data_IF_001852550116
#
_entry.id   IF_001852550116
#
_cell.length_a   1.000
_cell.length_b   1.000
_cell.length_c   1.000
_cell.angle_alpha   90.00
_cell.angle_beta   90.00
_cell.angle_gamma   90.00
#
_symmetry.space_group_name_H-M   'P 1'
#
loop_
_entity.id
_entity.type
_entity.pdbx_description
1 polymer ?
#
# COMPACT_ATOMS: atom_id res chain seq x y z
N UNK A 1 -24.83 8.85 9.16
CA UNK A 1 -25.17 8.54 7.86
C UNK A 1 -25.31 6.91 8.34
N UNK A 2 -25.52 5.96 7.19
CA UNK A 2 -25.62 4.70 6.96
C UNK A 2 -24.59 4.15 6.16
N UNK A 3 -23.79 3.26 6.19
CA UNK A 3 -22.88 2.52 5.41
C UNK A 3 -23.08 0.79 5.50
N UNK A 4 -22.89 0.64 3.96
CA UNK A 4 -22.72 -1.03 3.75
C UNK A 4 -21.50 -1.07 3.53
N UNK A 5 -20.76 -2.37 4.39
CA UNK A 5 -19.58 -2.87 4.38
C UNK A 5 -19.45 -4.62 3.70
N UNK A 6 -18.83 -4.35 2.55
CA UNK A 6 -19.02 -5.53 1.94
C UNK A 6 -17.38 -6.34 1.90
N UNK A 7 -17.10 -7.30 3.01
CA UNK A 7 -15.52 -7.94 2.93
C UNK A 7 -14.83 -7.13 4.00
N UNK A 8 -14.84 -7.89 5.33
CA UNK A 8 -14.73 -7.75 6.60
C UNK A 8 -13.40 -8.51 6.84
N UNK A 9 -12.25 -8.71 6.02
CA UNK A 9 -11.07 -8.86 6.11
C UNK A 9 -10.33 -7.44 7.31
N UNK A 10 -9.12 -7.77 7.49
CA UNK A 10 -8.54 -7.09 8.62
C UNK A 10 -9.18 -5.01 8.59
N UNK A 11 -8.53 -4.73 7.26
CA UNK A 11 -9.05 -3.61 6.63
C UNK A 11 -10.15 -3.15 6.95
N UNK A 12 -11.07 -3.95 5.83
CA UNK A 12 -12.43 -3.71 6.21
C UNK A 12 -13.20 -3.82 7.60
N UNK A 13 -12.90 -4.39 8.42
CA UNK A 13 -13.07 -4.47 9.85
C UNK A 13 -12.63 -3.32 10.94
N UNK A 14 -12.02 -3.15 10.30
CA UNK A 14 -11.49 -1.85 11.16
C UNK A 14 -11.67 -0.53 10.38
N UNK A 15 -12.19 -0.56 9.43
CA UNK A 15 -13.13 0.61 9.22
C UNK A 15 -14.47 0.83 9.46
N UNK A 16 -15.03 -0.06 9.72
CA UNK A 16 -16.51 -0.48 10.52
C UNK A 16 -16.13 0.31 12.22
N UNK A 17 -15.04 -0.80 12.62
CA UNK A 17 -15.17 -0.09 13.88
C UNK A 17 -14.85 1.65 13.74
N UNK A 18 -13.92 1.88 13.21
CA UNK A 18 -13.95 3.53 13.15
C UNK A 18 -15.07 4.14 12.49
N UNK A 19 -16.22 3.70 11.97
CA UNK A 19 -16.99 4.64 11.39
C UNK A 19 -18.31 4.72 12.31
N UNK A 20 -18.00 3.06 13.49
CA UNK A 20 -19.09 3.15 14.30
C UNK A 20 -18.54 3.82 15.25
N UNK A 21 -17.14 4.04 15.87
CA UNK A 21 -16.75 5.28 16.58
C UNK A 21 -17.10 6.67 16.51
N UNK A 22 -17.69 6.83 15.17
CA UNK A 22 -17.83 8.21 14.74
C UNK A 22 -19.22 8.14 14.22
N UNK A 23 -19.75 7.80 15.12
CA UNK A 23 -21.01 7.78 15.22
C UNK A 23 -22.31 7.33 13.98
N UNK A 24 -21.59 6.75 12.72
CA UNK A 24 -22.08 5.89 11.95
C UNK A 24 -23.20 4.49 12.07
N UNK A 25 -23.85 4.44 11.62
CA UNK A 25 -24.75 3.23 11.48
C UNK A 25 -23.67 2.38 10.53
N UNK A 26 -23.07 0.95 10.75
CA UNK A 26 -23.00 0.09 9.89
C UNK A 26 -23.88 -1.09 9.66
N UNK A 27 -24.32 -1.32 8.19
CA UNK A 27 -24.79 -2.80 8.00
C UNK A 27 -23.52 -3.62 7.17
N UNK A 28 -23.14 -4.48 7.48
CA UNK A 28 -22.38 -5.43 7.22
C UNK A 28 -22.16 -7.17 6.67
N UNK A 29 -20.99 -7.23 5.82
CA UNK A 29 -21.21 -8.52 4.96
C UNK A 29 -20.18 -9.25 4.99
N UNK A 30 -19.54 -10.41 5.04
CA UNK A 30 -18.60 -11.09 4.41
C UNK A 30 -19.11 -12.88 4.00
N UNK A 31 -18.48 -13.22 3.31
CA UNK A 31 -18.66 -14.72 3.28
C UNK A 31 -18.68 -16.00 3.81
N UNK A 32 -17.61 -15.27 5.23
CA UNK A 32 -17.19 -15.43 6.60
C UNK A 32 -18.50 -14.91 7.51
N UNK A 33 -19.33 -15.93 8.08
CA UNK A 33 -20.00 -15.97 9.15
C UNK A 33 -19.31 -15.37 10.29
N UNK A 34 -18.63 -15.84 10.45
CA UNK A 34 -17.89 -15.66 11.95
C UNK A 34 -17.33 -13.97 11.75
N UNK A 35 -16.85 -13.42 10.73
CA UNK A 35 -16.36 -12.24 10.32
C UNK A 35 -17.33 -10.96 10.82
N UNK A 36 -18.63 -11.65 10.74
CA UNK A 36 -20.04 -11.03 10.50
C UNK A 36 -20.67 -10.91 11.89
N UNK A 37 -20.09 -11.97 12.25
CA UNK A 37 -20.55 -11.92 14.23
C UNK A 37 -19.88 -11.80 14.83
N UNK A 38 -18.49 -11.17 14.71
CA UNK A 38 -17.25 -10.36 15.34
C UNK A 38 -17.95 -9.25 15.38
N UNK A 39 -18.22 -8.65 14.16
CA UNK A 39 -18.32 -7.23 13.93
C UNK A 39 -19.93 -6.54 14.42
N UNK A 40 -20.96 -7.68 14.46
CA UNK A 40 -22.35 -7.47 15.25
C UNK A 40 -22.20 -7.37 16.71
N UNK A 41 -21.01 -8.19 17.32
CA UNK A 41 -20.75 -8.24 18.87
C UNK A 41 -20.33 -6.72 19.39
N UNK A 42 -20.02 -6.15 18.38
CA UNK A 42 -19.15 -4.92 18.31
C UNK A 42 -20.13 -3.49 18.24
N UNK A 43 -21.86 -3.85 17.68
CA UNK A 43 -22.86 -2.76 17.23
C UNK A 43 -23.39 -3.24 15.74
N UNK A 44 -22.46 -3.67 14.75
CA UNK A 44 -22.92 -3.40 13.33
C UNK A 44 -24.11 -4.37 13.59
N UNK A 45 -24.57 -3.98 12.08
CA UNK A 45 -25.79 -4.69 11.95
C UNK A 45 -25.68 -6.05 10.86
N UNK A 46 -25.10 -7.09 11.27
CA UNK A 46 -24.61 -7.95 11.00
C UNK A 46 -25.97 -8.78 9.52
N UNK A 47 -25.39 -9.38 8.45
CA UNK A 47 -26.41 -9.94 7.41
C UNK A 47 -25.80 -11.07 6.64
N UNK A 48 -26.95 -12.37 6.29
CA UNK A 48 -26.27 -13.64 6.36
C UNK A 48 -26.03 -13.62 4.74
N UNK A 49 -26.93 -12.80 3.52
CA UNK A 49 -26.57 -13.14 2.09
C UNK A 49 -26.45 -11.46 1.94
N UNK A 50 -26.29 -10.63 0.71
CA UNK A 50 -26.42 -10.15 -0.23
C UNK A 50 -27.38 -9.01 -0.03
N UNK A 51 -28.73 -10.07 -0.42
CA UNK A 51 -30.14 -9.79 -0.66
C UNK A 51 -30.60 -8.93 0.74
N UNK A 52 -30.43 -10.09 1.94
CA UNK A 52 -30.53 -9.23 3.47
C UNK A 52 -29.73 -8.39 3.48
N UNK A 53 -28.10 -7.85 3.42
CA UNK A 53 -27.42 -7.19 3.76
C UNK A 53 -28.56 -5.48 2.72
N UNK A 54 -28.32 -5.77 1.39
CA UNK A 54 -29.30 -4.66 0.68
C UNK A 54 -30.49 -3.94 1.07
N UNK A 55 -31.30 -4.71 1.54
CA UNK A 55 -32.41 -4.78 2.36
C UNK A 55 -32.64 -4.26 3.49
N UNK A 56 -31.34 -3.90 4.37
CA UNK A 56 -31.13 -3.19 5.79
C UNK A 56 -30.45 -1.98 5.86
N UNK A 57 -30.01 -1.50 4.02
CA UNK A 57 -30.00 -0.31 3.57
C UNK A 57 -31.03 0.47 3.69
N UNK A 58 -30.77 1.78 4.12
CA UNK A 58 -31.77 3.00 3.64
C UNK A 58 -30.93 4.01 2.13
N UNK A 59 -32.06 3.71 1.43
CA UNK A 59 -31.75 4.80 0.23
C UNK A 59 -31.63 6.60 0.63
N UNK A 60 -30.94 6.87 -0.63
CA UNK A 60 -29.77 6.06 -1.11
C UNK A 60 -28.58 5.43 -0.84
N UNK A 61 -28.18 4.34 -1.14
CA UNK A 61 -27.33 3.23 -0.12
C UNK A 61 -25.62 3.79 -0.65
N UNK A 62 -24.84 3.93 0.12
CA UNK A 62 -23.85 3.61 0.29
C UNK A 62 -23.02 2.50 0.41
N UNK A 63 -22.03 2.06 -0.46
CA UNK A 63 -21.95 0.56 0.28
C UNK A 63 -20.15 -0.28 -0.56
N UNK A 64 -19.64 0.17 0.36
CA UNK A 64 -17.72 -0.11 0.65
C UNK A 64 -17.74 -1.32 0.73
N UNK A 65 -17.00 -1.85 -0.72
CA UNK A 65 -16.45 -2.90 -1.38
C UNK A 65 -15.22 -3.32 -0.24
N UNK A 66 -13.94 -3.62 0.09
CA UNK A 66 -13.03 -3.77 0.95
C UNK A 66 -12.53 -5.26 0.87
N UNK A 67 -12.43 -5.49 -0.32
CA UNK A 67 -12.12 -7.08 -1.37
C UNK A 67 -10.96 -7.06 -2.06
N UNK A 68 -10.24 -7.96 -1.87
CA UNK A 68 -9.57 -8.25 -3.10
C UNK A 68 -9.30 -7.82 -4.61
N UNK A 69 -8.92 -7.46 -5.20
CA UNK A 69 -8.84 -6.29 -6.49
C UNK A 69 -9.72 -7.69 -7.24
N UNK A 70 -9.20 -8.91 -7.48
CA UNK A 70 -10.05 -10.16 -8.45
C UNK A 70 -11.13 -10.79 -7.97
N UNK A 71 -11.73 -10.03 -7.13
CA UNK A 71 -13.61 -10.71 -6.72
C UNK A 71 -14.12 -9.41 -7.00
N UNK A 72 -14.17 -8.18 -7.16
CA UNK A 72 -14.57 -6.75 -6.98
C UNK A 72 -15.54 -7.28 -8.35
N UNK A 73 -15.07 -7.41 -9.35
CA UNK A 73 -16.47 -8.12 -10.32
C UNK A 73 -17.24 -8.83 -10.07
N UNK A 74 -17.23 -10.02 -9.80
CA UNK A 74 -17.76 -10.95 -9.02
C UNK A 74 -18.83 -10.54 -8.24
N UNK A 75 -18.46 -10.06 -7.35
CA UNK A 75 -19.54 -9.30 -6.27
C UNK A 75 -19.99 -8.03 -6.61
N UNK A 76 -19.79 -7.64 -7.76
CA UNK A 76 -20.30 -6.30 -8.30
C UNK A 76 -21.48 -6.80 -9.12
N UNK A 77 -21.37 -7.93 -9.93
CA UNK A 77 -22.18 -8.74 -10.79
C UNK A 77 -23.56 -9.25 -9.99
N UNK A 78 -23.48 -9.67 -8.66
CA UNK A 78 -24.68 -10.18 -7.38
C UNK A 78 -24.92 -8.96 -6.99
N UNK A 79 -24.11 -7.72 -7.01
CA UNK A 79 -24.66 -6.48 -5.79
C UNK A 79 -25.74 -5.78 -7.07
N UNK A 80 -24.78 -5.65 -8.31
CA UNK A 80 -25.82 -4.40 -8.69
C UNK A 80 -27.54 -5.03 -9.23
N UNK A 81 -27.88 -6.03 -9.34
CA UNK A 81 -29.52 -6.67 -9.48
C UNK A 81 -30.15 -6.31 -8.81
N UNK A 82 -29.53 -6.21 -7.22
CA UNK A 82 -30.13 -5.61 -5.85
C UNK A 82 -30.26 -3.92 -5.82
N UNK A 83 -29.25 -3.13 -6.46
CA UNK A 83 -29.44 -2.02 -6.57
C UNK A 83 -30.45 -1.29 -7.18
N UNK A 84 -30.62 0.03 -6.49
CA UNK A 84 -31.87 1.03 -7.75
C UNK A 84 -31.12 2.35 -7.57
N UNK A 85 -31.48 2.90 -8.43
CA UNK A 85 -31.12 4.29 -9.32
C UNK A 85 -30.70 5.09 -7.87
N UNK A 86 -29.64 5.87 -7.98
CA UNK A 86 -29.42 6.88 -6.70
C UNK A 86 -28.10 5.93 -5.78
N UNK A 87 -28.25 4.74 -6.02
CA UNK A 87 -26.94 4.01 -4.80
C UNK A 87 -26.01 3.90 -5.44
N UNK A 88 -25.06 4.04 -4.28
CA UNK A 88 -23.42 4.48 -4.74
C UNK A 88 -22.84 3.37 -4.02
N UNK A 89 -22.10 2.70 -5.16
CA UNK A 89 -20.75 1.57 -4.47
C UNK A 89 -19.79 2.33 -4.60
N UNK A 90 -18.60 2.32 -3.71
CA UNK A 90 -17.07 2.65 -3.27
C UNK A 90 -16.49 1.78 -3.23
N UNK A 91 -15.39 1.27 -3.94
CA UNK A 91 -14.18 0.38 -3.83
C UNK A 91 -12.98 1.01 -3.42
N UNK A 92 -13.19 0.73 -2.25
CA UNK A 92 -11.62 0.93 -1.33
C UNK A 92 -11.02 -0.01 -1.11
N UNK A 93 -10.71 -0.89 -2.28
CA UNK A 93 -9.63 -1.83 -2.60
C UNK A 93 -8.52 -1.73 -2.97
N UNK A 94 -7.52 -2.64 -3.41
CA UNK A 94 -6.29 -1.91 -4.07
C UNK A 94 -6.46 -2.17 -6.04
N UNK A 95 -7.85 -1.87 -6.20
CA UNK A 95 -7.88 -1.74 -7.84
C UNK A 95 -7.37 -1.11 -8.66
N UNK A 96 -6.96 -1.76 -10.05
CA UNK A 96 -6.70 -0.98 -10.79
C UNK A 96 -7.40 0.18 -11.61
N UNK A 97 -6.97 1.21 -11.97
CA UNK A 97 -7.80 2.38 -11.91
C UNK A 97 -8.54 2.49 -13.46
N UNK A 98 -8.23 1.42 -14.56
CA UNK A 98 -8.73 0.97 -15.35
C UNK A 98 -10.10 0.21 -15.12
N UNK A 99 -10.22 -0.13 -14.67
CA UNK A 99 -10.91 -1.17 -14.03
C UNK A 99 -12.44 -0.52 -13.65
N UNK A 100 -11.51 1.06 -12.74
CA UNK A 100 -12.48 2.08 -12.05
C UNK A 100 -13.35 2.94 -12.75
N UNK A 101 -12.19 2.99 -14.37
CA UNK A 101 -13.02 3.96 -15.41
C UNK A 101 -14.43 2.98 -16.03
N UNK A 102 -13.96 1.66 -16.26
CA UNK A 102 -14.52 0.86 -16.81
C UNK A 102 -15.91 0.82 -15.86
N UNK A 103 -15.86 0.51 -14.81
CA UNK A 103 -16.79 0.34 -13.65
C UNK A 103 -17.86 1.62 -13.54
N UNK A 104 -17.03 2.74 -13.34
CA UNK A 104 -17.53 4.16 -13.45
C UNK A 104 -18.81 4.25 -14.55
N UNK A 105 -18.16 3.90 -15.63
CA UNK A 105 -19.09 4.08 -16.94
C UNK A 105 -20.29 2.80 -17.64
N UNK A 106 -19.93 1.54 -16.84
CA UNK A 106 -21.00 0.76 -17.00
C UNK A 106 -21.80 0.90 -15.90
N UNK A 107 -21.89 0.98 -14.56
CA UNK A 107 -22.93 1.49 -13.39
C UNK A 107 -23.65 2.90 -13.78
N UNK A 108 -22.85 3.73 -14.20
CA UNK A 108 -23.69 4.91 -14.20
C UNK A 108 -25.11 4.29 -15.39
N UNK A 109 -24.75 3.82 -16.12
CA UNK A 109 -26.00 3.39 -17.32
C UNK A 109 -27.11 2.48 -16.41
N UNK A 110 -26.92 2.20 -15.47
CA UNK A 110 -27.96 1.53 -14.35
C UNK A 110 -28.31 2.32 -13.56
N UNK A 111 -27.99 3.62 -13.17
CA UNK A 111 -28.25 4.79 -12.12
C UNK A 111 -27.40 4.29 -11.31
N UNK A 112 -26.68 3.82 -10.95
CA UNK A 112 -25.87 3.21 -9.88
C UNK A 112 -24.31 4.28 -10.03
N UNK A 113 -24.06 5.14 -9.10
CA UNK A 113 -22.80 6.04 -8.40
C UNK A 113 -21.89 4.67 -7.79
N UNK A 114 -20.64 5.36 -8.87
CA UNK A 114 -19.29 4.60 -8.69
C UNK A 114 -18.34 5.42 -8.27
N UNK A 115 -17.55 5.12 -7.25
CA UNK A 115 -16.39 5.78 -6.55
C UNK A 115 -15.10 4.99 -6.20
N UNK A 116 -14.29 5.16 -6.63
CA UNK A 116 -13.04 4.54 -6.19
C UNK A 116 -12.23 5.18 -5.13
N UNK A 117 -11.59 4.60 -4.19
CA UNK A 117 -11.34 4.98 -2.84
C UNK A 117 -10.05 4.38 -2.81
N UNK A 118 -8.85 5.07 -2.77
CA UNK A 118 -7.55 4.19 -2.64
C UNK A 118 -6.94 4.70 -0.95
N UNK A 119 -7.19 4.01 -0.30
CA UNK A 119 -6.74 3.95 1.09
C UNK A 119 -5.01 3.40 1.67
N UNK A 120 -4.84 4.63 2.48
CA UNK A 120 -3.65 3.83 3.29
C UNK A 120 -3.25 4.31 4.21
N UNK A 121 -2.42 3.91 5.10
CA UNK A 121 -2.22 3.99 6.36
C UNK A 121 -2.71 2.20 7.30
N UNK A 122 -2.96 1.36 6.64
CA UNK A 122 -2.78 -0.19 7.13
C UNK A 122 -3.54 -0.18 8.33
N UNK A 123 -3.08 -1.21 8.98
CA UNK A 123 -3.85 -1.39 10.59
C UNK A 123 -3.86 -0.23 11.46
N UNK A 124 -2.78 0.56 11.54
CA UNK A 124 -3.12 1.80 12.07
C UNK A 124 -4.13 2.82 11.74
N UNK A 125 -4.63 2.79 10.93
CA UNK A 125 -5.83 3.76 10.49
C UNK A 125 -7.15 3.44 11.55
N UNK A 126 -7.13 2.55 12.40
CA UNK A 126 -8.55 2.24 13.19
C UNK A 126 -8.15 3.77 14.39
N UNK A 127 -7.07 3.89 14.88
CA UNK A 127 -6.84 4.74 15.68
C UNK A 127 -5.66 5.90 14.99
N UNK A 128 -5.63 5.89 13.84
CA UNK A 128 -4.42 7.15 13.16
C UNK A 128 -5.72 8.02 12.52
N UNK A 129 -6.60 7.53 11.94
CA UNK A 129 -7.30 7.71 10.52
C UNK A 129 -6.17 7.57 9.08
N UNK A 130 -6.83 7.10 7.90
CA UNK A 130 -6.68 6.43 6.61
C UNK A 130 -6.23 7.63 5.52
N UNK A 131 -5.22 7.94 5.09
CA UNK A 131 -5.30 8.67 4.04
C UNK A 131 -6.25 8.12 2.87
N UNK A 132 -7.54 9.07 2.43
CA UNK A 132 -8.29 8.49 1.10
C UNK A 132 -7.79 9.81 0.21
N UNK A 133 -7.71 9.00 -1.07
CA UNK A 133 -7.52 9.04 -2.60
C UNK A 133 -8.58 8.61 -3.45
N UNK A 134 -9.33 9.62 -3.45
CA UNK A 134 -11.44 9.48 -4.19
C UNK A 134 -11.00 10.17 -5.06
N UNK A 135 -11.81 9.12 -6.34
CA UNK A 135 -12.07 9.64 -7.58
C UNK A 135 -13.40 9.37 -8.02
N UNK A 136 -14.73 9.84 -8.85
CA UNK A 136 -15.68 9.84 -9.00
C UNK A 136 -16.03 11.61 -9.43
N UNK A 137 -17.77 10.99 -8.84
CA UNK A 137 -18.71 12.38 -9.48
C UNK A 137 -18.64 13.10 -8.22
N UNK A 138 -18.15 14.31 -8.61
CA UNK A 138 -17.93 15.49 -7.31
C UNK A 138 -19.41 15.34 -6.33
N UNK A 139 -20.24 15.52 -6.92
CA UNK A 139 -21.61 15.73 -6.06
C UNK A 139 -21.71 14.49 -4.47
N UNK A 140 -21.39 13.13 -5.53
CA UNK A 140 -21.50 12.45 -4.73
C UNK A 140 -20.30 11.97 -3.91
N UNK A 141 -19.34 12.45 -4.53
CA UNK A 141 -17.77 12.29 -3.14
C UNK A 141 -18.30 13.36 -2.25
N UNK A 142 -19.18 14.91 -2.80
CA UNK A 142 -19.19 15.52 -1.67
C UNK A 142 -20.23 14.74 -0.62
N UNK A 143 -21.33 14.16 -1.13
CA UNK A 143 -22.40 13.42 -0.30
C UNK A 143 -21.82 12.64 0.65
N UNK A 144 -20.60 11.67 -0.12
CA UNK A 144 -19.61 10.95 1.00
C UNK A 144 -18.93 11.32 2.09
N UNK A 145 -18.39 12.72 1.84
CA UNK A 145 -17.53 13.47 2.91
C UNK A 145 -17.78 13.34 4.38
N UNK A 146 -19.02 13.65 5.08
CA UNK A 146 -18.76 12.78 6.40
C UNK A 146 -18.48 10.98 6.85
N UNK A 147 -18.49 10.31 5.89
CA UNK A 147 -17.59 8.97 5.88
C UNK A 147 -16.20 9.27 5.85
N UNK A 148 -15.96 9.96 4.57
CA UNK A 148 -14.25 9.89 4.51
C UNK A 148 -14.08 11.45 5.54
N UNK A 149 -14.10 11.32 6.05
CA UNK A 149 -14.11 12.98 7.15
C UNK A 149 -13.90 11.75 8.24
N UNK A 150 -14.84 11.14 8.82
CA UNK A 150 -14.68 10.13 10.09
C UNK A 150 -13.45 8.95 9.88
N UNK A 151 -13.35 8.43 8.56
CA UNK A 151 -12.48 7.72 8.32
C UNK A 151 -10.79 8.47 7.82
N UNK A 152 -11.31 9.38 7.99
CA UNK A 152 -9.43 9.81 7.61
C UNK A 152 -9.06 10.61 9.01
N UNK A 153 -7.75 11.10 9.39
CA UNK A 153 -6.79 10.95 10.70
C UNK A 153 -7.42 12.83 10.92
N UNK A 154 -8.29 13.61 10.11
CA UNK A 154 -8.12 14.56 10.36
C UNK A 154 -7.09 15.65 10.45
N UNK A 155 -7.10 16.90 11.31
CA UNK A 155 -5.82 17.85 10.89
C UNK A 155 -4.68 17.39 11.77
N UNK A 156 -5.30 16.24 12.97
CA UNK A 156 -3.97 15.66 13.35
C UNK A 156 -3.00 16.47 14.40
N UNK A 157 -2.09 16.26 14.37
CA UNK A 157 -0.78 17.15 14.76
C UNK A 157 -0.17 17.24 13.42
N UNK A 158 0.07 17.47 12.35
CA UNK A 158 0.72 17.60 11.29
C UNK A 158 0.48 19.08 10.64
N UNK A 159 1.76 19.71 10.67
CA UNK A 159 1.63 21.44 10.98
C UNK A 159 1.06 21.83 8.95
N UNK A 160 0.42 22.54 9.50
CA UNK A 160 -0.11 23.39 7.70
C UNK A 160 1.34 23.86 7.19
N UNK A 161 1.21 23.07 5.59
CA UNK A 161 2.52 23.70 4.83
C UNK A 161 2.32 24.93 4.34
N UNK A 162 3.73 25.84 5.32
CA UNK A 162 3.45 27.17 5.32
C UNK A 162 3.26 27.93 3.75
N UNK A 163 3.70 27.22 2.83
CA UNK A 163 3.35 28.36 1.54
C UNK A 163 1.63 27.84 1.12
N UNK A 164 0.80 27.14 1.83
CA UNK A 164 -0.10 26.91 1.45
C UNK A 164 -1.01 28.53 1.59
N UNK A 165 -1.63 28.96 0.50
CA UNK A 165 -2.83 30.04 1.05
C UNK A 165 -4.00 29.67 1.88
N UNK A 166 -4.33 30.45 2.59
CA UNK A 166 -5.35 30.48 3.03
C UNK A 166 -6.82 29.91 2.43
N UNK A 167 -6.85 30.28 0.87
CA UNK A 167 -8.31 30.32 -0.15
C UNK A 167 -7.57 28.90 -0.65
N UNK A 168 -6.50 28.17 -0.95
CA UNK A 168 -6.38 26.92 -0.70
C UNK A 168 -6.23 25.75 0.15
N UNK A 169 -6.41 26.18 1.21
CA UNK A 169 -6.70 25.56 2.30
C UNK A 169 -8.24 25.34 2.35
N UNK A 170 -8.93 26.36 2.93
CA UNK A 170 -10.58 26.35 2.83
C UNK A 170 -11.30 25.71 1.30
N UNK A 171 -10.36 25.69 0.19
CA UNK A 171 -10.90 24.83 -1.29
C UNK A 171 -10.65 23.67 -0.59
N UNK A 172 -10.29 22.58 0.02
CA UNK A 172 -9.89 21.67 -0.13
C UNK A 172 -9.63 20.52 1.15
N UNK A 173 -9.70 19.36 1.25
CA UNK A 173 -10.13 18.74 2.23
C UNK A 173 -8.88 18.07 2.55
N UNK A 174 -7.52 18.14 1.62
CA UNK A 174 -6.54 17.44 2.13
C UNK A 174 -5.86 17.68 3.44
N UNK A 175 -5.88 18.60 4.21
CA UNK A 175 -5.47 18.86 5.41
C UNK A 175 -5.91 17.81 6.57
N UNK A 176 -7.04 17.31 6.30
CA UNK A 176 -7.72 16.76 7.30
C UNK A 176 -7.91 14.65 6.53
N UNK A 177 -6.72 14.43 5.69
CA UNK A 177 -6.18 13.92 5.04
C UNK A 177 -6.86 12.30 4.29
N UNK A 178 -7.82 13.32 3.48
CA UNK A 178 -8.47 12.43 2.26
C UNK A 178 -8.69 13.51 1.29
N UNK A 179 -8.89 13.65 0.05
CA UNK A 179 -9.23 14.27 -1.20
C UNK A 179 -9.72 13.87 -2.64
N UNK A 180 -10.26 14.76 -3.16
CA UNK A 180 -11.18 14.58 -3.78
C UNK A 180 -10.13 14.40 -5.31
N UNK A 181 -9.45 13.48 -5.84
CA UNK A 181 -8.24 13.45 -7.00
C UNK A 181 -8.78 13.95 -8.13
N UNK A 182 -9.98 13.26 -8.71
CA UNK A 182 -10.53 13.26 -10.03
C UNK A 182 -11.47 12.82 -10.47
N UNK A 183 -11.97 12.94 -11.87
CA UNK A 183 -13.26 11.70 -12.05
C UNK A 183 -12.98 9.97 -11.51
N UNK A 184 -13.68 9.56 -12.16
CA UNK A 184 -13.39 8.07 -12.39
C UNK A 184 -12.50 7.45 -11.97
N UNK A 185 -11.15 6.07 -11.59
CA UNK A 185 -10.16 6.08 -11.62
C UNK A 185 -8.72 6.75 -10.75
N UNK A 186 -9.00 8.08 -10.67
CA UNK A 186 -8.59 9.20 -10.30
C UNK A 186 -7.73 8.64 -8.54
N UNK A 187 -8.65 8.40 -7.88
CA UNK A 187 -8.18 7.86 -6.72
C UNK A 187 -7.05 6.41 -6.70
N UNK A 188 -7.76 5.68 -7.23
CA UNK A 188 -6.91 4.14 -7.14
C UNK A 188 -5.30 4.75 -8.16
N UNK A 189 -5.80 5.79 -8.55
CA UNK A 189 -4.50 5.97 -9.71
C UNK A 189 -3.35 6.71 -8.93
N UNK A 190 -4.06 7.63 -7.98
CA UNK A 190 -3.11 8.17 -6.88
C UNK A 190 -2.50 7.19 -5.69
N UNK A 191 -3.45 6.67 -5.77
CA UNK A 191 -3.38 5.76 -4.69
C UNK A 191 -1.61 4.83 -5.04
N UNK A 192 -1.98 4.07 -6.58
CA UNK A 192 -1.30 3.45 -6.96
C UNK A 192 0.26 4.52 -7.17
N UNK A 193 0.53 5.24 -7.63
CA UNK A 193 1.61 6.15 -7.38
C UNK A 193 1.91 5.67 -5.96
N UNK A 194 1.48 6.27 -5.38
CA UNK A 194 1.76 6.52 -3.83
C UNK A 194 2.19 4.83 -3.32
N UNK A 195 2.03 3.82 -3.84
CA UNK A 195 2.52 2.58 -3.54
C UNK A 195 3.84 2.43 -4.09
N UNK A 196 3.81 2.71 -5.54
CA UNK A 196 4.98 3.36 -6.29
C UNK A 196 6.35 3.88 -5.20
N UNK A 197 6.01 4.78 -4.88
CA UNK A 197 6.80 6.04 -4.34
C UNK A 197 7.59 5.11 -2.92
N UNK A 198 5.88 4.59 -2.10
CA UNK A 198 6.30 3.53 -0.94
C UNK A 198 7.64 2.27 -1.56
N UNK A 199 7.21 1.79 -2.48
CA UNK A 199 8.69 0.58 -2.78
C UNK A 199 10.17 1.36 -2.99
N UNK A 200 10.58 2.91 -3.52
CA UNK A 200 11.25 3.27 -3.93
C UNK A 200 12.25 3.86 -2.34
N UNK A 201 11.09 4.12 -1.36
CA UNK A 201 11.75 4.61 -0.30
C UNK A 201 11.86 3.56 1.07
N UNK A 202 11.32 2.59 0.75
CA UNK A 202 12.09 0.79 1.27
C UNK A 202 13.01 0.74 0.77
N UNK A 203 13.46 0.80 -0.55
CA UNK A 203 14.25 0.49 -0.95
C UNK A 203 15.69 1.15 -0.55
N UNK A 204 15.60 2.21 -0.63
CA UNK A 204 16.35 3.60 -0.53
C UNK A 204 17.49 2.67 0.92
N UNK A 205 16.33 2.90 2.39
CA UNK A 205 16.29 2.58 3.65
C UNK A 205 17.45 0.93 4.15
N UNK A 206 16.67 -0.03 2.89
CA UNK A 206 17.31 -1.04 3.20
C UNK A 206 18.88 -1.49 2.66
N UNK A 207 18.87 -0.95 1.45
CA UNK A 207 19.95 -0.39 0.74
C UNK A 207 20.95 0.26 1.79
N UNK A 208 20.69 0.95 2.11
CA UNK A 208 21.80 2.02 3.09
C UNK A 208 22.02 1.15 4.33
N UNK A 209 20.89 0.58 5.17
CA UNK A 209 21.34 0.06 6.16
C UNK A 209 22.27 -1.56 5.54
N UNK A 210 21.92 -2.07 4.57
CA UNK A 210 22.62 -3.06 3.84
C UNK A 210 24.41 -2.78 3.78
N UNK A 211 24.41 -1.52 3.39
CA UNK A 211 25.24 -1.22 3.73
C UNK A 211 26.63 -0.80 4.47
N UNK A 212 25.78 -0.03 5.64
CA UNK A 212 26.23 -0.26 7.14
C UNK A 212 26.04 -1.40 7.99
N UNK A 213 25.60 -2.62 7.46
CA UNK A 213 25.81 -3.99 7.13
C UNK A 213 27.05 -5.08 7.28
N UNK A 214 27.57 -4.19 5.68
CA UNK A 214 28.91 -4.58 5.30
C UNK A 214 29.89 -4.29 5.88
N UNK A 215 29.99 -2.87 6.42
CA UNK A 215 30.67 -1.74 6.93
C UNK A 215 31.89 -2.83 7.63
N UNK A 216 32.27 -3.91 8.20
CA UNK A 216 32.97 -4.37 8.12
C UNK A 216 33.13 -5.76 7.79
N UNK A 217 33.67 -5.52 6.64
CA UNK A 217 34.17 -6.53 5.44
C UNK A 217 35.68 -6.73 5.89
N UNK A 218 36.53 -5.40 5.70
CA UNK A 218 38.12 -5.67 6.24
C UNK A 218 38.08 -6.11 7.77
N UNK A 219 37.45 -7.29 8.42
CA UNK A 219 37.84 -7.61 9.71
C UNK A 219 37.75 -8.59 9.45
N UNK A 220 37.50 -9.50 8.68
CA UNK A 220 36.83 -11.00 7.96
C UNK A 220 38.05 -11.01 7.21
N UNK A 221 39.08 -12.60 7.03
CA UNK A 221 39.79 -12.67 6.45
C UNK A 221 38.99 -13.17 4.75
N UNK A 222 39.67 -12.48 3.69
CA UNK A 222 39.25 -13.02 2.26
C UNK A 222 39.91 -13.89 1.75
N UNK A 223 39.43 -15.10 0.76
CA UNK A 223 40.32 -15.87 -0.04
C UNK A 223 40.76 -14.80 -1.75
N UNK A 224 41.69 -14.49 -1.47
CA UNK A 224 42.67 -13.96 -2.63
C UNK A 224 42.12 -14.85 -4.04
N UNK A 225 41.59 -14.86 -4.95
CA UNK A 225 40.87 -15.15 -5.84
C UNK A 225 41.07 -14.11 -7.20
N UNK A 226 41.18 -14.86 -8.66
CA UNK A 226 40.78 -13.98 -9.60
C UNK A 226 39.69 -13.59 -10.05
N UNK A 227 38.79 -14.67 -9.25
CA UNK A 227 37.42 -14.36 -9.74
C UNK A 227 36.58 -13.20 -8.56
N UNK A 228 36.94 -12.15 -7.85
CA UNK A 228 36.93 -11.52 -6.67
C UNK A 228 37.37 -10.43 -6.77
N UNK A 229 36.83 -9.33 -6.75
CA UNK A 229 37.62 -7.89 -6.69
C UNK A 229 38.47 -7.50 -5.17
N UNK A 230 39.60 -7.65 -5.26
CA UNK A 230 40.42 -7.02 -3.73
C UNK A 230 39.65 -6.21 -3.02
N UNK A 231 39.80 -5.95 -1.84
CA UNK A 231 39.21 -5.03 -0.94
C UNK A 231 40.99 -4.26 -0.58
N UNK A 232 40.90 -3.01 -1.50
CA UNK A 232 41.94 -2.27 -1.69
C UNK A 232 42.51 -1.90 -0.27
N UNK A 233 41.82 -1.55 0.45
CA UNK A 233 41.85 -1.11 2.13
C UNK A 233 41.02 -1.31 3.01
N UNK A 234 41.40 -2.48 3.75
CA UNK A 234 40.07 -3.41 4.57
C UNK A 234 40.25 -2.59 5.97
N UNK A 235 41.68 -1.98 6.46
CA UNK A 235 41.72 -0.98 7.40
C UNK A 235 40.44 0.08 7.32
N UNK A 236 39.96 0.32 6.29
CA UNK A 236 38.94 1.39 5.81
C UNK A 236 37.31 0.62 6.72
N UNK A 237 37.02 -0.57 6.64
CA UNK A 237 36.03 -0.91 7.06
C UNK A 237 36.18 -2.44 8.07
N UNK A 238 36.17 -2.16 9.29
CA UNK A 238 36.71 -2.79 10.51
C UNK A 238 34.88 -1.62 11.46
N UNK A 239 33.98 -1.86 10.72
CA UNK A 239 33.05 -1.48 11.64
C UNK A 239 31.70 -2.25 12.03
N UNK A 240 31.72 -2.47 13.04
CA UNK A 240 30.13 -3.34 13.62
C UNK A 240 29.10 -2.28 13.97
N UNK A 241 28.91 -1.65 13.34
CA UNK A 241 27.58 -1.00 13.52
C UNK A 241 26.38 -1.29 14.57
N UNK A 242 26.19 -1.03 15.58
CA UNK A 242 24.61 -1.29 15.61
C UNK A 242 23.33 -0.57 15.12
N UNK A 243 23.04 -0.96 14.28
CA UNK A 243 22.12 -0.33 13.27
C UNK A 243 20.45 -0.26 14.32
N UNK A 244 20.30 -0.95 15.23
CA UNK A 244 19.24 -0.78 15.88
C UNK A 244 19.32 1.00 16.49
N UNK A 245 20.56 1.14 16.92
CA UNK A 245 20.94 2.45 17.55
C UNK A 245 21.16 3.72 16.12
N UNK A 246 21.55 3.23 15.41
CA UNK A 246 21.71 3.89 13.88
C UNK A 246 20.20 4.61 13.76
N UNK A 247 19.51 3.37 13.30
CA UNK A 247 18.09 3.58 12.84
C UNK A 247 17.04 4.73 13.87
N UNK A 248 17.53 4.38 15.07
CA UNK A 248 17.01 4.89 16.65
C UNK A 248 17.61 6.57 16.36
N UNK A 249 18.63 6.89 16.34
CA UNK A 249 18.73 8.65 16.09
C UNK A 249 18.60 9.16 14.77
N UNK A 250 18.54 8.22 14.04
CA UNK A 250 18.11 9.16 12.57
C UNK A 250 16.75 9.36 12.88
N UNK A 251 15.84 8.96 14.11
CA UNK A 251 14.21 9.34 13.99
C UNK A 251 14.63 10.80 14.71
N UNK A 252 15.32 11.54 14.66
CA UNK A 252 15.40 12.62 15.56
C UNK A 252 16.56 13.63 15.48
N UNK A 253 15.81 14.88 14.55
CA UNK A 253 16.43 16.25 13.69
C UNK A 253 16.91 15.58 12.44
N UNK A 254 17.20 14.37 11.61
CA UNK A 254 17.73 13.86 10.53
C UNK A 254 17.00 14.71 9.27
N UNK A 255 17.32 14.33 8.11
CA UNK A 255 16.57 15.14 7.28
C UNK A 255 15.54 13.78 6.92
N UNK A 256 15.71 12.15 6.88
CA UNK A 256 15.65 10.75 6.79
C UNK A 256 14.51 10.61 7.46
N UNK A 257 13.78 11.93 8.73
CA UNK A 257 12.70 11.50 9.56
C UNK A 257 11.43 11.01 8.69
N UNK A 258 10.92 9.41 8.98
CA UNK A 258 9.93 8.84 8.35
C UNK A 258 9.03 7.97 9.02
N UNK A 259 7.68 7.50 8.68
CA UNK A 259 7.09 6.54 9.37
C UNK A 259 8.10 5.29 9.27
N UNK A 260 8.19 4.88 8.11
CA UNK A 260 8.97 3.99 7.44
C UNK A 260 10.41 3.37 8.49
N UNK A 261 11.34 4.89 8.50
CA UNK A 261 11.82 4.64 9.38
C UNK A 261 11.59 4.69 11.11
N UNK A 262 10.60 5.10 11.43
CA UNK A 262 10.19 4.59 12.93
C UNK A 262 9.65 2.95 12.96
N UNK A 263 9.22 2.45 11.83
CA UNK A 263 8.95 1.01 11.75
C UNK A 263 10.27 0.23 11.74
N UNK A 264 11.32 0.60 10.75
CA UNK A 264 12.51 -0.27 10.94
C UNK A 264 13.06 -0.43 12.25
N UNK A 265 13.22 0.90 12.79
CA UNK A 265 13.76 1.15 14.33
C UNK A 265 13.25 0.18 15.21
N UNK A 266 12.10 0.24 15.06
CA UNK A 266 11.10 -0.78 15.99
C UNK A 266 11.04 -2.48 15.17
N UNK A 267 11.63 -3.01 14.04
CA UNK A 267 11.63 -4.10 13.86
C UNK A 267 13.26 -4.48 14.39
N UNK A 268 14.45 -3.74 14.01
CA UNK A 268 15.87 -3.84 14.34
C UNK A 268 15.92 -3.72 15.93
N UNK A 269 15.02 -3.57 16.44
CA UNK A 269 14.84 -3.14 17.80
C UNK A 269 14.45 -5.04 18.57
N UNK A 270 12.98 -5.28 17.78
CA UNK A 270 12.65 -6.37 18.02
C UNK A 270 13.62 -7.74 17.86
N UNK A 271 14.71 -7.28 16.60
CA UNK A 271 15.47 -8.53 16.21
C UNK A 271 16.42 -7.57 15.06
N UNK A 272 17.37 -7.26 15.67
CA UNK A 272 18.93 -7.21 15.32
C UNK A 272 19.06 -8.04 13.96
N UNK A 273 18.99 -9.31 13.89
CA UNK A 273 19.20 -9.89 12.44
C UNK A 273 18.24 -9.98 11.70
N UNK A 274 17.00 -9.52 12.04
CA UNK A 274 15.35 -9.88 10.94
C UNK A 274 15.54 -11.33 10.62
N UNK A 275 15.88 -12.05 11.93
CA UNK A 275 15.58 -13.58 11.87
C UNK A 275 14.93 -14.20 11.60
N UNK A 276 12.98 -13.55 11.53
CA UNK A 276 12.24 -14.05 10.60
C UNK A 276 11.76 -13.61 9.57
N UNK A 277 12.66 -13.21 8.81
CA UNK A 277 12.53 -13.08 7.46
C UNK A 277 13.18 -13.47 6.80
N UNK A 278 12.54 -14.15 5.48
CA UNK A 278 13.50 -15.04 4.72
C UNK A 278 14.08 -14.13 3.68
N UNK A 279 13.95 -12.77 3.46
CA UNK A 279 14.45 -11.96 2.29
C UNK A 279 13.56 -12.14 1.13
N UNK A 280 12.69 -12.79 0.76
CA UNK A 280 11.92 -12.83 -0.20
C UNK A 280 10.63 -12.40 -0.15
N UNK A 281 10.71 -11.13 -1.13
CA UNK A 281 9.85 -9.87 -0.85
C UNK A 281 8.85 -9.90 -1.86
N UNK A 282 7.08 -10.00 -1.86
CA UNK A 282 6.34 -9.70 -2.22
C UNK A 282 5.77 -8.24 -2.49
N UNK A 283 5.19 -8.29 -4.34
CA UNK A 283 4.18 -7.13 -4.16
C UNK A 283 3.38 -7.60 -5.04
N UNK A 284 2.15 -6.81 -4.73
CA UNK A 284 0.84 -6.58 -4.71
C UNK A 284 0.07 -6.25 -6.14
N UNK A 285 1.15 -5.27 -7.08
CA UNK A 285 0.29 -5.26 -7.96
C UNK A 285 0.49 -3.57 -8.51
N UNK A 286 0.37 -2.67 -7.48
CA UNK A 286 0.54 -1.38 -7.33
C UNK A 286 2.13 -0.83 -7.74
N UNK A 287 3.01 -1.40 -7.03
CA UNK A 287 4.18 -1.15 -8.14
C UNK A 287 4.50 -1.51 -9.47
N UNK A 288 4.00 -2.52 -9.86
CA UNK A 288 4.07 -2.89 -11.04
C UNK A 288 3.52 -1.76 -12.20
N UNK A 289 1.86 -1.88 -11.73
CA UNK A 289 1.10 -0.71 -12.27
C UNK A 289 1.49 1.23 -12.27
N UNK A 290 2.55 0.99 -11.46
CA UNK A 290 2.91 2.74 -11.71
C UNK A 290 4.13 2.61 -12.38
N UNK A 291 5.14 1.69 -13.03
CA UNK A 291 6.19 1.35 -14.34
C UNK A 291 5.22 1.24 -15.25
N UNK A 292 4.15 0.82 -15.29
CA UNK A 292 3.14 0.60 -16.92
C UNK A 292 3.00 2.07 -16.61
N UNK A 293 2.50 2.89 -16.17
CA UNK A 293 1.74 3.70 -15.97
C UNK A 293 3.18 4.64 -16.51
N UNK A 294 4.16 5.09 -16.18
CA UNK A 294 5.29 5.60 -16.42
C UNK A 294 5.84 5.32 -17.44
N UNK A 295 5.49 4.20 -18.55
CA UNK A 295 6.24 3.95 -18.99
C UNK A 295 5.58 4.43 -20.63
N UNK A 296 4.20 4.55 -20.27
CA UNK A 296 2.86 4.89 -21.35
C UNK A 296 3.09 6.40 -21.25
N UNK A 297 3.76 7.06 -20.29
CA UNK A 297 3.78 8.50 -20.02
C UNK A 297 5.02 8.84 -20.51
N UNK A 298 6.03 8.03 -20.68
CA UNK A 298 7.05 8.09 -20.94
C UNK A 298 8.15 9.20 -19.70
N UNK A 299 7.80 8.77 -18.74
CA UNK A 299 8.18 9.35 -17.44
C UNK A 299 9.28 8.25 -16.77
N UNK A 300 10.47 8.99 -16.81
CA UNK A 300 11.65 8.45 -16.10
C UNK A 300 11.94 7.81 -14.47
N UNK A 301 11.46 6.43 -14.41
CA UNK A 301 11.68 6.25 -13.17
C UNK A 301 12.68 4.78 -12.74
N UNK A 302 13.74 5.31 -12.65
CA UNK A 302 15.22 4.22 -12.29
C UNK A 302 15.06 3.74 -10.92
N UNK A 303 15.09 4.95 -10.07
CA UNK A 303 14.37 4.16 -8.63
C UNK A 303 13.26 3.49 -8.30
N UNK A 304 12.28 4.27 -8.96
CA UNK A 304 11.20 2.59 -9.25
C UNK A 304 10.94 1.90 -9.40
N UNK A 305 11.73 1.51 -10.67
CA UNK A 305 11.95 -0.13 -11.02
C UNK A 305 12.63 -0.74 -10.60
N UNK A 306 13.99 0.32 -10.02
CA UNK A 306 15.10 -0.88 -9.43
C UNK A 306 14.41 -1.49 -7.92
N UNK A 307 13.61 -0.62 -7.00
CA UNK A 307 12.94 -1.06 -6.11
C UNK A 307 12.22 -1.88 -6.66
N UNK A 308 11.11 -1.90 -7.39
CA UNK A 308 10.35 -3.31 -7.97
C UNK A 308 11.40 -4.66 -8.38
N UNK A 309 12.25 -4.45 -9.21
CA UNK A 309 13.34 -5.33 -9.75
C UNK A 309 14.10 -6.15 -8.46
N UNK A 310 14.57 -5.01 -7.46
CA UNK A 310 15.14 -5.73 -6.53
C UNK A 310 13.61 -7.09 -5.41
N UNK A 311 12.85 -6.78 -5.36
CA UNK A 311 12.21 -7.96 -5.05
C UNK A 311 11.71 -8.88 -5.88
N UNK A 312 11.39 -8.70 -7.56
CA UNK A 312 11.49 -9.83 -8.44
C UNK A 312 12.95 -10.73 -8.29
N UNK A 313 14.32 -9.94 -8.23
CA UNK A 313 15.27 -10.86 -7.79
C UNK A 313 15.30 -11.21 -6.48
N UNK A 314 14.93 -10.80 -5.74
CA UNK A 314 15.03 -11.28 -4.44
C UNK A 314 14.32 -12.84 -4.08
N UNK A 315 13.01 -13.07 -4.98
CA UNK A 315 12.17 -13.99 -5.71
C UNK A 315 13.21 -15.63 -6.45
N UNK A 316 14.76 -15.49 -6.88
CA UNK A 316 15.23 -16.00 -8.16
C UNK A 316 14.93 -15.63 -9.56
N UNK A 317 14.12 -14.44 -9.44
CA UNK A 317 13.90 -14.14 -10.76
C UNK A 317 14.25 -13.82 -12.07
N UNK A 318 15.25 -13.75 -11.43
CA UNK A 318 16.66 -13.06 -11.85
C UNK A 318 17.73 -14.49 -12.30
N UNK A 319 17.95 -15.63 -11.55
CA UNK A 319 18.51 -16.56 -11.77
C UNK A 319 19.12 -17.23 -13.30
N UNK A 320 18.09 -17.08 -14.23
CA UNK A 320 18.43 -17.68 -15.26
C UNK A 320 19.47 -16.39 -16.09
N UNK A 321 19.09 -15.47 -16.02
CA UNK A 321 19.89 -13.98 -15.88
C UNK A 321 21.36 -14.48 -15.71
N UNK A 322 21.87 -14.29 -14.38
CA UNK A 322 23.02 -15.06 -13.98
C UNK A 322 23.59 -15.99 -14.17
N UNK A 323 23.12 -17.32 -14.62
CA UNK A 323 23.68 -18.19 -15.32
C UNK A 323 23.95 -17.99 -16.90
N UNK A 324 23.21 -16.95 -17.73
CA UNK A 324 23.85 -16.65 -19.03
C UNK A 324 25.33 -15.81 -18.77
N UNK A 325 25.13 -14.95 -17.78
CA UNK A 325 26.33 -14.51 -17.13
C UNK A 325 27.59 -15.07 -16.97
N UNK A 326 27.25 -16.05 -16.40
CA UNK A 326 28.01 -17.39 -15.57
C UNK A 326 28.63 -17.73 -17.07
N UNK A 327 27.62 -18.06 -18.08
CA UNK A 327 28.13 -19.61 -19.38
C UNK A 327 28.90 -18.45 -20.33
N UNK A 328 29.11 -17.07 -20.54
CA UNK A 328 28.86 -16.06 -21.12
C UNK A 328 30.76 -15.94 -20.78
N UNK A 329 30.75 -15.91 -19.06
CA UNK A 329 32.12 -15.68 -18.64
C UNK A 329 32.51 -16.75 -18.55
N UNK A 330 32.48 -18.03 -18.60
CA UNK A 330 33.47 -19.43 -18.90
C UNK A 330 33.51 -19.50 -20.17
N UNK A 331 33.25 -18.92 -21.31
CA UNK A 331 33.16 -19.52 -22.54
C UNK A 331 33.67 -18.33 -23.24
N UNK A 332 34.04 -17.02 -22.23
CA UNK A 332 35.41 -16.21 -23.23
C UNK A 332 36.52 -16.13 -22.29
N UNK A 333 36.69 -16.43 -21.13
CA UNK A 333 37.51 -16.07 -20.34
C UNK A 333 38.31 -16.95 -19.52
N UNK A 334 37.34 -18.50 -19.66
CA UNK A 334 37.26 -19.86 -18.81
C UNK A 334 37.09 -19.85 -17.60
N UNK A 335 36.68 -18.68 -16.76
CA UNK A 335 35.94 -18.31 -15.48
C UNK A 335 35.35 -19.41 -15.44
N UNK A 336 35.79 -19.73 -14.02
CA UNK A 336 34.95 -20.91 -13.09
C UNK A 336 33.92 -20.32 -12.05
N UNK A 337 32.86 -20.24 -12.34
CA UNK A 337 31.65 -20.34 -11.02
C UNK A 337 31.97 -20.43 -9.84
N UNK A 338 32.07 -19.83 -8.97
CA UNK A 338 32.25 -20.49 -7.31
C UNK A 338 30.42 -21.47 -7.16
N UNK A 339 30.93 -22.47 -6.68
CA UNK A 339 29.71 -23.24 -5.63
C UNK A 339 28.93 -22.52 -5.38
N UNK A 340 28.04 -22.28 -5.29
CA UNK A 340 26.35 -21.98 -4.66
C UNK A 340 27.13 -22.44 -3.20
N UNK A 341 27.56 -21.76 -1.96
CA UNK A 341 27.55 -22.02 -0.66
C UNK A 341 26.22 -22.68 -0.04
N UNK A 342 26.00 -23.97 0.08
CA UNK A 342 25.06 -24.53 1.22
C UNK A 342 24.59 -24.01 2.16
N UNK A 343 23.29 -23.73 1.98
CA UNK A 343 22.44 -22.68 2.75
C UNK A 343 22.39 -23.70 4.30
#
# INVERSE_FOLDING_TARGET
MQLGMVGLGRMGNYMVQRLMRGGHECVVYDTRPESVADLAGLGATGSASLEEFVSKLTHPRAIWLMLPAAIVDKVLASLVPLLQNGDIVIDGGNSYYHDDIRRGAELITKGIHYVDVGTSGGVFGLERGYCLMIGGEKGIVQHLSPIFATLAPGAGKTEASPNRSAEAAAASTAEQGYLHCGPHGAGHFVKMVHNGIEYGLMAAYAEGLNILKHANIGAASHDADAETAPLAHPEHFQYDFNLQDVAEVWRRGSVITSWLLDLTADALHADPALSKFAGRVSDSGEGRWTIMAAIDESVPTPVLSAALYGRFSSRDNDEFANKVLSAMRAGFGGHVEKPASKS
#
